data_IF_915717626058
#
_entry.id   IF_915717626058
#
_cell.length_a   1.000
_cell.length_b   1.000
_cell.length_c   1.000
_cell.angle_alpha   90.00
_cell.angle_beta   90.00
_cell.angle_gamma   90.00
#
_symmetry.space_group_name_H-M   'P 1'
#
loop_
_entity.id
_entity.type
_entity.pdbx_description
1 polymer ?
#
# COMPACT_ATOMS: atom_id res chain seq x y z
N UNK A 1 7.44 -14.66 -38.70
CA UNK A 1 7.05 -13.59 -39.65
C UNK A 1 7.54 -13.63 -41.17
N UNK A 2 7.24 -14.32 -42.17
CA UNK A 2 7.59 -14.79 -43.03
C UNK A 2 6.46 -14.83 -44.37
N UNK A 3 5.05 -14.41 -43.81
CA UNK A 3 4.37 -14.14 -45.09
C UNK A 3 3.28 -13.22 -44.40
N UNK A 4 2.52 -12.47 -45.81
CA UNK A 4 1.68 -11.22 -45.50
C UNK A 4 0.80 -11.90 -44.35
N UNK A 5 -0.03 -13.15 -44.74
CA UNK A 5 -1.10 -13.67 -42.97
C UNK A 5 -0.43 -13.38 -42.49
N UNK A 6 0.78 -13.73 -41.52
CA UNK A 6 1.37 -14.10 -40.58
C UNK A 6 1.31 -12.66 -40.17
N UNK A 7 1.93 -11.34 -41.18
CA UNK A 7 2.18 -10.07 -40.39
C UNK A 7 0.79 -9.39 -40.29
N UNK A 8 -0.21 -9.58 -41.19
CA UNK A 8 -1.76 -9.08 -40.96
C UNK A 8 -2.36 -9.66 -39.50
N UNK A 9 -2.18 -10.80 -39.56
CA UNK A 9 -2.76 -11.41 -38.15
C UNK A 9 -1.72 -10.99 -37.00
N UNK A 10 -0.10 -10.70 -37.00
CA UNK A 10 0.13 -9.72 -35.92
C UNK A 10 -0.03 -8.40 -35.87
N UNK A 11 -1.04 -7.65 -36.65
CA UNK A 11 -0.74 -6.71 -36.76
C UNK A 11 -2.26 -6.29 -36.09
N UNK A 12 -3.62 -6.72 -36.38
CA UNK A 12 -4.85 -7.50 -36.03
C UNK A 12 -4.63 -7.80 -34.21
N UNK A 13 -3.40 -8.48 -33.90
CA UNK A 13 -3.29 -9.18 -32.49
C UNK A 13 -2.71 -7.39 -31.36
N UNK A 14 -2.04 -7.10 -32.10
CA UNK A 14 -1.20 -5.83 -31.63
C UNK A 14 -2.17 -4.71 -31.54
N UNK A 15 -3.42 -4.42 -32.39
CA UNK A 15 -4.38 -3.79 -32.31
C UNK A 15 -5.47 -4.28 -31.81
N UNK A 16 -5.87 -5.29 -31.76
CA UNK A 16 -6.82 -5.54 -30.42
C UNK A 16 -6.48 -5.52 -29.13
N UNK A 17 -5.14 -5.83 -28.91
CA UNK A 17 -4.59 -6.14 -27.20
C UNK A 17 -4.77 -4.61 -26.67
N UNK A 18 -4.18 -3.59 -27.55
CA UNK A 18 -4.27 -2.09 -27.06
C UNK A 18 -5.28 -1.76 -27.22
N UNK A 19 -6.06 -1.82 -27.95
CA UNK A 19 -7.58 -1.35 -28.13
C UNK A 19 -8.14 -1.90 -26.89
N UNK A 20 -8.61 -3.10 -26.63
CA UNK A 20 -9.18 -3.70 -25.25
C UNK A 20 -8.78 -3.25 -24.28
N UNK A 21 -7.34 -2.99 -23.93
CA UNK A 21 -6.67 -2.39 -23.00
C UNK A 21 -6.90 -0.76 -22.36
N UNK A 22 -7.37 -0.07 -23.96
CA UNK A 22 -6.90 1.36 -23.86
C UNK A 22 -8.73 1.66 -23.31
N UNK A 23 -10.10 1.19 -24.20
CA UNK A 23 -11.06 1.13 -23.37
C UNK A 23 -11.42 1.02 -22.22
N UNK A 24 -11.24 -0.06 -21.55
CA UNK A 24 -10.98 -0.76 -20.68
C UNK A 24 -10.82 0.12 -19.68
N UNK A 25 -9.26 1.19 -19.72
CA UNK A 25 -9.07 1.85 -19.11
C UNK A 25 -10.15 3.43 -18.75
N UNK A 26 -10.68 3.76 -20.01
CA UNK A 26 -11.16 4.66 -20.14
C UNK A 26 -12.68 4.74 -19.44
N UNK A 27 -13.44 3.59 -20.07
CA UNK A 27 -14.62 3.37 -19.32
C UNK A 27 -14.39 3.38 -17.49
N UNK A 28 -13.01 2.76 -16.92
CA UNK A 28 -12.96 2.43 -15.49
C UNK A 28 -12.74 4.03 -14.80
N UNK A 29 -11.94 4.84 -15.83
CA UNK A 29 -11.69 5.73 -15.32
C UNK A 29 -12.82 6.77 -14.94
N UNK A 30 -14.34 6.72 -16.31
CA UNK A 30 -15.16 7.50 -16.36
C UNK A 30 -16.32 6.75 -14.92
N UNK A 31 -16.15 5.18 -15.30
CA UNK A 31 -17.38 4.91 -14.20
C UNK A 31 -17.10 4.62 -12.97
N UNK A 32 -15.31 5.10 -12.47
CA UNK A 32 -15.21 5.30 -11.31
C UNK A 32 -15.65 7.02 -10.45
N UNK A 33 -15.51 7.68 -11.86
CA UNK A 33 -15.61 9.25 -11.55
C UNK A 33 -17.18 9.49 -11.45
N UNK A 34 -18.07 8.87 -11.98
CA UNK A 34 -19.76 8.94 -11.80
C UNK A 34 -19.74 8.49 -10.45
N UNK A 35 -18.83 7.07 -10.30
CA UNK A 35 -19.58 6.45 -8.91
C UNK A 35 -18.98 7.06 -7.42
N UNK A 36 -17.71 7.55 -7.29
CA UNK A 36 -16.88 8.24 -6.35
C UNK A 36 -16.92 9.39 -6.11
N UNK A 37 -17.14 10.18 -7.52
CA UNK A 37 -16.90 12.16 -7.55
C UNK A 37 -15.52 12.67 -7.98
N UNK A 38 -15.04 11.44 -8.06
CA UNK A 38 -13.31 11.03 -8.32
C UNK A 38 -12.76 10.34 -9.35
N UNK A 39 -12.10 10.07 -10.40
CA UNK A 39 -11.56 8.72 -10.70
C UNK A 39 -10.60 8.23 -9.88
N UNK A 40 -10.84 7.08 -9.90
CA UNK A 40 -9.69 6.05 -8.96
C UNK A 40 -8.42 5.72 -9.87
N UNK A 41 -7.46 6.28 -9.30
CA UNK A 41 -6.07 5.96 -10.43
C UNK A 41 -5.55 4.49 -10.41
N UNK A 42 -5.72 3.67 -9.04
CA UNK A 42 -5.60 2.26 -8.65
C UNK A 42 -6.75 1.72 -9.76
N UNK A 43 -7.90 1.86 -9.71
CA UNK A 43 -9.02 0.97 -10.68
C UNK A 43 -8.69 1.22 -11.80
N UNK A 44 -8.35 2.35 -12.42
CA UNK A 44 -7.73 2.87 -13.48
C UNK A 44 -6.51 2.44 -13.95
N UNK A 45 -5.83 1.78 -13.73
CA UNK A 45 -4.31 1.15 -13.84
C UNK A 45 -4.92 -0.18 -13.80
N UNK A 46 -5.58 -1.00 -12.62
CA UNK A 46 -6.02 -2.41 -12.92
C UNK A 46 -7.23 -2.83 -14.31
N UNK A 47 -7.83 -1.65 -14.81
CA UNK A 47 -8.63 -1.80 -15.77
C UNK A 47 -7.61 -2.39 -17.00
N UNK A 48 -7.00 -1.29 -17.20
CA UNK A 48 -5.58 -1.57 -18.49
C UNK A 48 -5.29 -2.91 -18.28
N UNK A 49 -4.59 -3.71 -17.01
CA UNK A 49 -4.46 -5.11 -16.94
C UNK A 49 -5.65 -5.65 -17.38
N UNK A 50 -6.31 -5.74 -16.86
CA UNK A 50 -7.87 -6.10 -17.00
C UNK A 50 -8.12 -6.66 -18.41
N UNK A 51 -8.15 -5.20 -18.97
CA UNK A 51 -8.33 -5.09 -20.79
C UNK A 51 -7.54 -5.89 -21.67
N UNK A 52 -6.51 -5.94 -21.02
CA UNK A 52 -5.09 -6.67 -21.65
C UNK A 52 -5.43 -8.38 -21.05
N UNK A 53 -5.38 -8.61 -20.10
CA UNK A 53 -5.55 -10.20 -20.04
C UNK A 53 -7.29 -10.42 -20.38
N UNK A 54 -8.14 -9.97 -20.49
CA UNK A 54 -9.45 -10.26 -20.91
C UNK A 54 -9.37 -10.82 -22.06
N UNK A 55 -8.76 -9.74 -23.25
CA UNK A 55 -8.32 -10.35 -23.85
C UNK A 55 -7.63 -11.01 -24.92
N UNK A 56 -6.78 -11.50 -23.99
CA UNK A 56 -5.80 -12.65 -24.50
C UNK A 56 -5.98 -13.90 -25.09
N UNK A 57 -7.52 -14.50 -24.74
CA UNK A 57 -7.93 -15.82 -25.49
C UNK A 57 -8.46 -15.32 -26.71
N UNK A 58 -9.29 -14.07 -27.28
CA UNK A 58 -9.58 -13.65 -28.57
C UNK A 58 -9.24 -12.41 -29.62
N UNK A 59 -7.96 -11.86 -28.99
CA UNK A 59 -7.17 -11.13 -29.85
C UNK A 59 -6.59 -11.19 -31.05
N UNK A 60 -6.28 -12.51 -31.14
CA UNK A 60 -6.41 -13.24 -33.49
C UNK A 60 -7.72 -13.81 -33.42
N UNK A 61 -8.79 -13.90 -32.88
CA UNK A 61 -10.15 -13.97 -32.94
C UNK A 61 -10.99 -13.32 -33.36
N UNK A 62 -11.04 -12.55 -32.30
CA UNK A 62 -12.29 -11.15 -32.83
C UNK A 62 -12.07 -9.80 -33.34
N UNK A 63 -13.03 -9.19 -34.11
CA UNK A 63 -13.03 -7.62 -34.75
C UNK A 63 -12.77 -6.95 -33.70
N UNK A 64 -12.03 -5.56 -34.33
CA UNK A 64 -11.71 -4.42 -33.39
C UNK A 64 -12.30 -4.42 -32.77
N UNK A 65 -14.38 -4.23 -33.44
CA UNK A 65 -15.06 -3.88 -32.61
C UNK A 65 -15.72 -4.67 -31.65
N UNK A 66 -15.44 -6.23 -31.90
CA UNK A 66 -15.74 -6.80 -30.40
C UNK A 66 -14.75 -6.73 -29.29
N UNK A 67 -13.16 -6.87 -29.94
CA UNK A 67 -12.43 -6.60 -28.96
C UNK A 67 -12.54 -4.79 -28.05
N UNK A 68 -13.13 -3.78 -28.28
CA UNK A 68 -13.49 -2.34 -27.86
C UNK A 68 -14.80 -3.00 -27.15
N UNK A 69 -15.75 -3.84 -27.42
CA UNK A 69 -16.96 -3.92 -26.85
C UNK A 69 -16.42 -4.73 -25.65
N UNK A 70 -15.60 -5.75 -25.78
CA UNK A 70 -15.07 -6.54 -24.59
C UNK A 70 -14.48 -5.85 -23.21
N UNK A 71 -13.33 -4.65 -24.16
CA UNK A 71 -12.92 -3.63 -23.23
C UNK A 71 -13.86 -2.95 -22.61
N UNK A 72 -14.65 -2.42 -22.84
CA UNK A 72 -16.35 -1.62 -22.24
C UNK A 72 -16.53 -2.83 -20.89
N UNK A 73 -16.89 -4.18 -21.18
CA UNK A 73 -17.05 -5.38 -20.01
C UNK A 73 -15.83 -5.40 -19.11
N UNK A 74 -14.92 -5.55 -19.92
CA UNK A 74 -13.55 -5.87 -18.55
C UNK A 74 -13.72 -4.22 -17.84
N UNK A 75 -13.59 -3.14 -18.53
CA UNK A 75 -13.57 -1.92 -17.64
C UNK A 75 -14.84 -2.09 -16.74
N UNK A 76 -15.78 -2.40 -16.76
CA UNK A 76 -16.91 -2.24 -15.94
C UNK A 76 -16.60 -3.10 -14.78
N UNK A 77 -16.55 -4.32 -14.98
CA UNK A 77 -16.19 -5.54 -14.55
C UNK A 77 -15.39 -5.86 -13.01
N UNK A 78 -13.97 -4.75 -13.41
CA UNK A 78 -13.14 -5.16 -12.73
C UNK A 78 -13.16 -4.39 -11.50
N UNK A 79 -13.91 -3.24 -11.10
CA UNK A 79 -14.34 -2.43 -10.36
C UNK A 79 -15.51 -3.45 -9.58
N UNK A 80 -16.40 -3.80 -10.53
CA UNK A 80 -17.20 -4.81 -9.18
C UNK A 80 -16.95 -5.65 -8.46
N UNK A 81 -15.53 -6.39 -9.58
CA UNK A 81 -15.25 -7.41 -8.97
C UNK A 81 -14.64 -7.24 -7.67
N UNK A 82 -13.08 -6.05 -8.11
CA UNK A 82 -12.64 -5.77 -6.74
C UNK A 82 -13.19 -5.26 -5.58
N UNK A 83 -14.56 -4.68 -6.02
CA UNK A 83 -15.52 -4.57 -4.73
C UNK A 83 -16.14 -5.41 -3.85
N UNK A 84 -16.48 -6.63 -4.79
CA UNK A 84 -17.20 -7.78 -4.33
C UNK A 84 -16.01 -8.33 -3.18
N UNK A 85 -14.85 -9.21 -4.00
CA UNK A 85 -13.48 -9.33 -3.38
C UNK A 85 -13.14 -8.60 -1.64
N UNK A 86 -13.36 -7.49 -2.02
CA UNK A 86 -13.03 -6.30 -0.50
C UNK A 86 -13.82 -6.47 0.36
N UNK A 87 -15.21 -6.18 0.23
CA UNK A 87 -16.35 -5.35 0.35
C UNK A 87 -17.68 -7.05 1.29
N UNK A 88 -17.60 -7.89 0.14
CA UNK A 88 -18.36 -8.87 0.31
C UNK A 88 -17.80 -10.09 0.66
N UNK A 89 -16.89 -10.96 -0.23
CA UNK A 89 -16.01 -11.79 0.33
C UNK A 89 -15.24 -11.90 1.28
N UNK A 90 -14.85 -10.69 1.46
CA UNK A 90 -13.52 -10.48 2.65
C UNK A 90 -12.35 -11.25 2.25
N UNK A 91 -11.99 -11.44 1.01
CA UNK A 91 -11.18 -11.74 0.44
C UNK A 91 -9.58 -10.59 0.30
N UNK A 92 -8.73 -10.84 0.74
CA UNK A 92 -7.60 -10.09 0.52
C UNK A 92 -6.91 -10.22 -0.91
N UNK A 93 -7.10 -9.19 -1.47
CA UNK A 93 -6.53 -8.96 -2.91
C UNK A 93 -5.87 -7.67 -3.52
N UNK A 94 -4.90 -7.35 -2.10
CA UNK A 94 -4.55 -5.68 -2.31
C UNK A 94 -4.03 -5.13 -3.42
N UNK A 95 -3.92 -5.83 -4.24
CA UNK A 95 -3.41 -5.18 -6.45
C UNK A 95 -4.43 -5.89 -6.84
N UNK A 96 -5.57 -6.33 -6.70
CA UNK A 96 -6.38 -7.02 -7.45
C UNK A 96 -6.13 -8.24 -8.54
N UNK A 97 -5.62 -8.76 -7.78
CA UNK A 97 -4.82 -10.19 -9.04
C UNK A 97 -5.82 -11.09 -9.30
N UNK A 98 -7.01 -11.30 -8.37
CA UNK A 98 -8.28 -12.27 -8.64
C UNK A 98 -9.21 -11.35 -9.45
N UNK A 99 -9.04 -10.35 -9.52
CA UNK A 99 -10.22 -9.41 -10.09
C UNK A 99 -9.66 -9.25 -11.84
N UNK A 100 -8.85 -9.23 -11.45
CA UNK A 100 -7.94 -8.59 -13.31
C UNK A 100 -7.45 -9.98 -13.94
N UNK A 101 -6.90 -10.97 -13.41
CA UNK A 101 -6.66 -12.44 -13.52
C UNK A 101 -7.07 -13.59 -13.99
N UNK A 102 -8.36 -13.83 -12.54
CA UNK A 102 -8.65 -14.63 -12.05
C UNK A 102 -10.50 -14.45 -12.94
N UNK A 103 -11.11 -13.24 -12.80
CA UNK A 103 -12.60 -13.04 -13.18
C UNK A 103 -12.55 -12.60 -14.45
N UNK A 104 -11.54 -11.14 -15.06
CA UNK A 104 -11.29 -11.09 -16.09
C UNK A 104 -10.42 -11.95 -17.45
N UNK A 105 -10.05 -12.68 -16.80
CA UNK A 105 -9.11 -13.85 -17.82
C UNK A 105 -10.50 -14.66 -18.02
N UNK A 106 -11.41 -15.53 -17.20
CA UNK A 106 -12.48 -15.98 -17.21
C UNK A 106 -13.32 -15.59 -18.19
N UNK A 107 -13.67 -14.16 -17.89
CA UNK A 107 -14.59 -13.87 -18.52
C UNK A 107 -14.19 -13.49 -19.92
N UNK A 108 -13.25 -13.19 -20.34
CA UNK A 108 -12.55 -13.01 -21.78
C UNK A 108 -12.59 -14.76 -22.14
N UNK A 109 -12.13 -15.40 -21.60
CA UNK A 109 -12.27 -16.51 -22.87
C UNK A 109 -13.81 -17.17 -23.17
N UNK A 110 -14.69 -16.90 -21.99
CA UNK A 110 -15.98 -16.77 -22.29
C UNK A 110 -16.54 -15.86 -23.62
N UNK A 111 -15.93 -14.58 -23.49
CA UNK A 111 -16.42 -14.00 -24.64
C UNK A 111 -15.85 -14.45 -25.98
N UNK A 112 -14.87 -14.67 -25.90
CA UNK A 112 -14.51 -15.00 -27.13
C UNK A 112 -15.60 -16.17 -27.82
N UNK A 113 -16.33 -17.20 -27.25
CA UNK A 113 -17.19 -17.54 -27.48
C UNK A 113 -18.38 -17.51 -28.00
N UNK A 114 -18.51 -16.23 -27.65
CA UNK A 114 -19.62 -15.11 -28.31
C UNK A 114 -19.03 -13.92 -29.52
N UNK A 115 -17.94 -13.52 -29.19
CA UNK A 115 -17.27 -12.40 -30.64
C UNK A 115 -16.33 -12.93 -31.53
N UNK A 116 -16.03 -14.07 -31.55
CA UNK A 116 -15.03 -15.03 -32.73
C UNK A 116 -15.36 -15.05 -33.41
N UNK A 117 -14.98 -14.14 -34.92
CA UNK A 117 -15.30 -14.00 -36.40
C UNK A 117 -15.29 -15.09 -37.55
N UNK A 118 -14.55 -16.39 -37.13
CA UNK A 118 -14.10 -17.56 -37.29
C UNK A 118 -12.56 -17.03 -38.30
N UNK A 119 -12.07 -16.26 -38.12
CA UNK A 119 -10.82 -16.33 -38.87
C UNK A 119 -9.81 -16.76 -37.84
N UNK A 120 -9.37 -17.35 -37.03
CA UNK A 120 -8.19 -17.79 -36.14
C UNK A 120 -9.29 -19.24 -35.61
N UNK A 121 -10.19 -19.07 -34.81
CA UNK A 121 -11.11 -20.15 -34.39
C UNK A 121 -12.64 -20.38 -35.16
N UNK A 122 -13.21 -21.28 -34.18
CA UNK A 122 -14.72 -21.51 -35.09
C UNK A 122 -15.47 -20.04 -34.91
N UNK A 123 -16.43 -20.01 -34.94
CA UNK A 123 -17.72 -18.50 -35.41
C UNK A 123 -18.17 -18.92 -34.11
N UNK A 124 -18.19 -17.46 -33.17
CA UNK A 124 -18.91 -16.95 -32.27
C UNK A 124 -20.29 -17.03 -32.33
N UNK A 125 -20.49 -17.30 -31.47
CA UNK A 125 -22.39 -16.53 -31.10
C UNK A 125 -22.73 -15.92 -32.05
N UNK A 126 -22.26 -14.70 -31.41
CA UNK A 126 -23.00 -13.25 -32.53
C UNK A 126 -22.24 -13.36 -34.47
N UNK A 127 -21.61 -14.60 -34.51
CA UNK A 127 -20.99 -14.34 -35.89
C UNK A 127 -21.94 -15.50 -36.34
N UNK A 128 -22.86 -16.07 -36.18
CA UNK A 128 -24.02 -17.55 -36.55
C UNK A 128 -22.99 -18.56 -36.10
N UNK A 129 -21.91 -19.38 -35.57
CA UNK A 129 -21.54 -19.97 -35.06
C UNK A 129 -22.25 -21.51 -34.04
N UNK A 130 -23.67 -20.47 -33.66
CA UNK A 130 -24.66 -21.38 -32.70
C UNK A 130 -23.74 -21.66 -31.38
N UNK A 131 -24.04 -21.95 -30.52
CA UNK A 131 -23.87 -22.17 -28.93
C UNK A 131 -22.81 -23.22 -29.24
N UNK A 132 -22.37 -23.97 -29.71
CA UNK A 132 -21.06 -24.93 -29.78
C UNK A 132 -19.74 -24.89 -29.21
N UNK A 133 -19.53 -23.51 -29.85
CA UNK A 133 -17.96 -22.87 -29.41
C UNK A 133 -17.94 -22.38 -28.18
N UNK A 134 -19.08 -21.69 -27.59
CA UNK A 134 -19.13 -20.59 -26.41
C UNK A 134 -19.45 -21.53 -25.34
N UNK A 135 -20.23 -23.15 -25.66
CA UNK A 135 -19.99 -23.94 -24.68
C UNK A 135 -18.96 -24.51 -24.53
N UNK A 136 -18.07 -25.12 -25.67
CA UNK A 136 -16.82 -25.03 -24.97
C UNK A 136 -15.19 -24.26 -24.19
N UNK A 137 -15.78 -23.01 -24.67
CA UNK A 137 -14.96 -22.43 -23.81
C UNK A 137 -15.88 -21.82 -22.19
N UNK A 138 -16.58 -21.92 -22.25
CA UNK A 138 -17.42 -22.19 -20.87
C UNK A 138 -16.97 -23.60 -19.97
N UNK A 139 -16.92 -23.93 -20.59
CA UNK A 139 -16.58 -25.70 -20.33
C UNK A 139 -14.77 -25.87 -20.18
N UNK A 140 -13.98 -25.45 -20.86
CA UNK A 140 -13.02 -24.83 -20.83
C UNK A 140 -12.10 -24.19 -19.61
N UNK A 141 -13.13 -23.02 -19.10
CA UNK A 141 -13.07 -22.32 -18.08
C UNK A 141 -13.35 -23.10 -16.52
N UNK A 142 -14.14 -23.73 -16.69
CA UNK A 142 -14.67 -24.46 -15.73
C UNK A 142 -13.71 -25.58 -15.32
N UNK A 143 -12.88 -26.46 -16.46
CA UNK A 143 -12.16 -26.98 -16.09
C UNK A 143 -10.86 -26.71 -15.58
N UNK A 144 -10.32 -25.91 -15.94
CA UNK A 144 -9.15 -24.85 -15.68
C UNK A 144 -9.63 -24.54 -14.17
N UNK A 145 -10.46 -23.75 -13.63
CA UNK A 145 -10.76 -23.23 -12.21
C UNK A 145 -10.87 -24.37 -11.82
N UNK A 146 -11.17 -25.96 -11.90
CA UNK A 146 -11.59 -26.92 -11.13
C UNK A 146 -10.23 -27.69 -10.78
N UNK A 147 -9.18 -27.79 -11.37
CA UNK A 147 -7.80 -28.17 -11.83
C UNK A 147 -6.97 -27.37 -10.95
N UNK A 148 -6.95 -25.93 -11.41
CA UNK A 148 -6.12 -24.40 -10.60
C UNK A 148 -6.60 -24.78 -8.94
N UNK A 149 -7.98 -24.78 -8.85
CA UNK A 149 -8.36 -24.66 -7.07
C UNK A 149 -7.81 -25.94 -6.49
N UNK A 150 -8.00 -27.48 -7.16
CA UNK A 150 -7.27 -28.83 -6.72
C UNK A 150 -5.55 -28.55 -6.72
N UNK A 151 -5.02 -28.43 -7.59
CA UNK A 151 -3.28 -28.35 -7.31
C UNK A 151 -2.96 -27.21 -6.36
N UNK A 152 -3.61 -26.28 -6.95
CA UNK A 152 -2.88 -25.19 -5.37
C UNK A 152 -3.16 -24.87 -4.43
N UNK A 153 -4.44 -25.50 -4.32
CA UNK A 153 -4.79 -25.89 -2.59
C UNK A 153 -3.53 -26.70 -2.08
N UNK A 154 -3.38 -27.95 -3.06
CA UNK A 154 -2.67 -28.93 -2.62
C UNK A 154 -0.90 -28.42 -2.31
N UNK A 155 -1.07 -27.13 -3.22
CA UNK A 155 1.14 -26.98 -3.16
C UNK A 155 0.40 -26.09 -2.07
N UNK A 156 0.04 -25.18 -1.70
CA UNK A 156 -0.26 -24.68 -0.70
C UNK A 156 -0.37 -24.95 0.73
N UNK A 157 -1.12 -26.17 0.97
CA UNK A 157 -1.30 -26.81 2.07
C UNK A 157 0.31 -27.43 2.34
N UNK A 158 1.12 -28.07 1.12
CA UNK A 158 2.51 -28.54 1.66
C UNK A 158 3.07 -27.40 1.72
N UNK A 159 3.12 -25.91 1.12
CA UNK A 159 3.87 -24.79 1.64
C UNK A 159 3.54 -24.77 3.22
N UNK A 160 2.64 -24.34 3.28
CA UNK A 160 1.87 -23.87 4.71
C UNK A 160 2.62 -24.83 5.96
N UNK A 161 2.85 -26.07 5.88
CA UNK A 161 3.38 -27.21 6.74
C UNK A 161 5.00 -27.27 6.67
N UNK A 162 5.42 -26.72 5.46
CA UNK A 162 7.02 -27.01 5.62
C UNK A 162 7.72 -25.60 5.58
N UNK A 163 7.67 -24.51 4.64
CA UNK A 163 7.93 -23.39 4.76
C UNK A 163 7.18 -22.23 5.73
N UNK A 164 6.29 -22.28 5.64
CA UNK A 164 5.33 -21.37 5.85
C UNK A 164 4.66 -20.45 4.33
N UNK A 165 3.57 -19.50 4.86
CA UNK A 165 2.80 -18.97 3.51
C UNK A 165 3.06 -17.34 4.29
N UNK A 166 2.92 -17.18 5.42
CA UNK A 166 3.05 -15.60 6.09
C UNK A 166 4.37 -15.52 7.30
N UNK A 167 4.62 -14.21 6.83
CA UNK A 167 5.67 -13.73 7.75
C UNK A 167 4.84 -13.71 9.39
N UNK A 168 5.62 -12.95 10.39
CA UNK A 168 5.24 -13.13 11.78
C UNK A 168 4.38 -12.09 11.75
N UNK A 169 3.39 -11.79 12.64
CA UNK A 169 2.68 -10.79 13.11
C UNK A 169 3.20 -9.61 12.83
N UNK A 170 4.59 -9.65 13.73
CA UNK A 170 5.37 -8.40 13.91
C UNK A 170 6.20 -7.78 12.67
N UNK A 171 6.32 -9.01 11.88
CA UNK A 171 6.89 -8.28 10.81
C UNK A 171 5.61 -7.85 9.21
N UNK A 172 4.51 -8.29 9.88
CA UNK A 172 3.32 -8.33 8.73
C UNK A 172 3.37 -6.02 9.34
N UNK A 173 3.34 -6.12 10.50
CA UNK A 173 2.74 -4.62 10.89
C UNK A 173 4.12 -3.81 10.58
N UNK A 174 5.29 -3.84 10.87
CA UNK A 174 6.10 -3.43 10.44
C UNK A 174 6.72 -3.05 9.26
N UNK A 175 5.94 -3.73 8.34
CA UNK A 175 6.29 -3.90 6.58
C UNK A 175 7.62 -4.70 6.41
N UNK A 176 7.55 -5.57 5.48
CA UNK A 176 8.81 -6.25 4.62
C UNK A 176 9.73 -5.72 4.35
N UNK A 177 9.52 -4.60 4.16
CA UNK A 177 11.07 -3.72 3.18
C UNK A 177 12.23 -3.45 4.17
N UNK A 178 12.75 -3.62 5.13
CA UNK A 178 13.80 -3.92 5.86
C UNK A 178 13.77 -5.36 6.10
N UNK A 179 13.17 -6.50 6.46
CA UNK A 179 12.98 -7.95 6.92
C UNK A 179 13.66 -8.37 5.48
N UNK A 180 12.69 -8.01 4.07
CA UNK A 180 13.36 -8.99 3.00
C UNK A 180 14.43 -8.01 2.13
N UNK A 181 14.20 -6.66 1.97
CA UNK A 181 15.09 -5.53 0.95
C UNK A 181 16.26 -5.16 1.90
N UNK A 182 16.39 -5.07 3.44
CA UNK A 182 17.37 -4.07 3.84
C UNK A 182 16.56 -2.42 3.84
N UNK A 183 15.87 -2.17 3.22
CA UNK A 183 15.23 -0.95 3.11
C UNK A 183 14.58 -0.34 4.32
N UNK A 184 14.72 0.85 4.66
CA UNK A 184 13.80 1.25 6.06
C UNK A 184 12.63 1.67 5.21
N UNK A 185 12.22 2.03 4.29
CA UNK A 185 11.33 2.19 3.67
C UNK A 185 11.17 2.00 2.01
N UNK A 186 10.09 1.50 1.37
CA UNK A 186 10.22 2.27 -0.52
C UNK A 186 9.61 3.03 -0.28
N UNK A 187 8.67 3.76 0.70
CA UNK A 187 8.13 5.30 0.29
C UNK A 187 8.15 6.11 1.95
N UNK A 188 9.55 5.81 1.62
CA UNK A 188 9.68 7.16 2.59
C UNK A 188 8.88 8.70 2.66
N UNK A 189 7.94 8.54 3.53
CA UNK A 189 6.91 9.88 3.11
C UNK A 189 5.70 9.51 2.63
N UNK A 190 5.37 8.64 2.09
CA UNK A 190 4.07 7.97 1.86
C UNK A 190 3.22 6.86 2.47
N UNK A 191 3.94 7.08 4.10
CA UNK A 191 3.62 5.98 4.65
C UNK A 191 2.29 6.50 5.43
N UNK A 192 1.25 7.00 5.06
CA UNK A 192 0.21 7.10 6.46
C UNK A 192 0.05 5.64 6.82
N UNK A 193 0.38 5.51 8.22
CA UNK A 193 0.20 4.49 9.39
C UNK A 193 -0.85 3.93 9.67
N UNK A 194 -1.49 2.73 8.74
CA UNK A 194 -2.85 2.25 9.65
C UNK A 194 -2.82 3.07 11.21
N UNK A 195 -4.06 2.95 11.70
CA UNK A 195 -4.17 3.03 13.21
C UNK A 195 -4.23 1.38 14.48
N UNK A 196 -3.21 0.97 13.96
CA UNK A 196 -3.21 -0.24 14.57
C UNK A 196 -1.49 -0.33 15.34
N UNK A 197 -2.04 -0.73 16.83
CA UNK A 197 -1.17 -1.18 18.01
C UNK A 197 0.17 -1.09 18.10
N UNK A 198 0.71 -0.35 18.77
CA UNK A 198 2.24 0.16 19.54
C UNK A 198 2.50 -1.80 19.34
N UNK A 199 3.14 -1.83 18.52
CA UNK A 199 3.92 -3.12 18.77
C UNK A 199 5.33 -2.98 19.46
N UNK A 200 5.85 -3.69 20.59
CA UNK A 200 7.33 -3.27 21.46
C UNK A 200 8.31 -3.81 20.75
N UNK A 201 9.08 -2.58 20.01
CA UNK A 201 10.13 -2.67 18.97
C UNK A 201 11.36 -3.19 19.42
N UNK A 202 11.79 -4.24 19.92
CA UNK A 202 13.12 -4.19 20.36
C UNK A 202 14.30 -4.59 19.77
N UNK A 203 13.45 -5.37 18.66
CA UNK A 203 13.86 -5.81 17.43
C UNK A 203 14.68 -4.84 16.66
N UNK A 204 13.74 -3.23 16.58
CA UNK A 204 14.73 -2.17 15.70
C UNK A 204 15.37 -1.13 16.41
N UNK A 205 15.70 -1.62 17.65
CA UNK A 205 16.49 -1.07 18.84
C UNK A 205 18.03 -1.81 18.34
N UNK A 206 17.80 -2.85 17.65
CA UNK A 206 18.91 -4.06 17.12
C UNK A 206 19.57 -3.29 15.65
N UNK A 207 19.15 -2.82 14.81
CA UNK A 207 19.73 -2.31 13.93
C UNK A 207 20.28 -0.81 13.74
N UNK A 208 19.57 -0.28 14.30
CA UNK A 208 20.09 1.26 14.96
C UNK A 208 20.85 1.33 15.92
N UNK A 209 22.59 1.42 15.81
CA UNK A 209 23.69 1.68 16.66
C UNK A 209 22.88 2.19 18.27
N UNK A 210 22.41 1.44 19.79
CA UNK A 210 22.43 2.16 20.58
C UNK A 210 23.57 2.93 20.97
N UNK A 211 23.29 4.25 21.63
CA UNK A 211 24.50 4.40 22.21
C UNK A 211 23.66 4.44 23.62
N UNK A 212 24.62 4.46 25.20
CA UNK A 212 24.28 4.00 26.05
C UNK A 212 24.26 5.72 26.89
N UNK A 213 23.01 5.43 27.52
CA UNK A 213 23.19 6.83 28.05
C UNK A 213 24.22 7.51 29.02
N UNK A 214 25.12 6.88 29.24
CA UNK A 214 25.87 7.23 29.93
C UNK A 214 27.22 7.91 29.14
N UNK A 215 26.95 8.05 27.79
CA UNK A 215 28.07 8.53 26.75
C UNK A 215 27.10 10.20 26.58
N UNK A 216 26.16 9.97 26.98
CA UNK A 216 25.14 11.51 26.95
C UNK A 216 25.99 12.76 27.48
N UNK A 217 26.42 13.76 26.33
CA UNK A 217 26.92 15.07 26.92
C UNK A 217 25.71 15.29 27.97
N UNK A 218 25.63 15.97 28.95
CA UNK A 218 25.19 15.88 30.21
C UNK A 218 24.10 17.87 29.58
N UNK A 219 23.24 17.88 29.31
CA UNK A 219 22.47 19.31 29.07
C UNK A 219 22.27 19.82 29.95
N UNK A 220 22.91 21.26 30.46
CA UNK A 220 22.67 21.63 31.58
C UNK A 220 21.21 22.21 31.73
N UNK A 221 20.47 21.73 32.95
CA UNK A 221 19.52 22.14 32.88
C UNK A 221 18.83 23.48 33.04
N UNK A 222 17.88 24.14 32.34
CA UNK A 222 17.61 25.23 33.12
C UNK A 222 16.42 25.22 34.08
N UNK A 223 16.84 26.49 34.88
CA UNK A 223 15.67 25.48 35.91
C UNK A 223 14.26 26.35 35.52
N UNK A 224 13.04 25.33 36.03
CA UNK A 224 12.04 25.42 35.56
C UNK A 224 10.96 26.78 35.40
N UNK A 225 10.07 26.93 34.61
CA UNK A 225 9.88 28.24 34.60
C UNK A 225 8.69 28.32 35.66
N UNK A 226 9.32 28.86 36.83
CA UNK A 226 8.63 30.06 37.57
C UNK A 226 9.30 31.59 37.51
N UNK A 227 8.04 32.09 36.68
CA UNK A 227 7.94 33.40 35.73
C UNK A 227 8.28 34.38 37.14
N UNK A 228 9.10 34.73 37.51
CA UNK A 228 9.31 36.00 38.51
C UNK A 228 8.37 36.71 39.13
N UNK A 229 7.02 37.36 38.53
CA UNK A 229 6.41 37.68 38.11
C UNK A 229 4.49 37.05 38.38
N UNK A 230 5.07 36.03 38.88
CA UNK A 230 3.34 35.19 39.38
C UNK A 230 2.37 35.33 38.60
N UNK A 231 2.31 35.66 37.14
CA UNK A 231 1.46 35.06 35.97
C UNK A 231 2.04 33.92 35.38
N UNK A 232 1.13 32.75 35.42
CA UNK A 232 1.35 31.90 34.56
C UNK A 232 1.32 32.02 33.19
N UNK A 233 2.00 31.40 32.43
CA UNK A 233 1.40 31.85 30.94
C UNK A 233 -0.02 31.11 30.64
N UNK A 234 -0.95 32.11 29.29
CA UNK A 234 -2.06 31.78 29.71
C UNK A 234 -2.12 30.38 28.32
N UNK A 235 -1.12 29.89 28.18
CA UNK A 235 -0.27 29.00 26.94
C UNK A 235 0.68 28.46 26.91
N UNK A 236 0.89 27.70 26.69
CA UNK A 236 2.37 26.38 26.66
C UNK A 236 2.04 25.74 25.79
N UNK A 237 3.42 25.92 24.81
CA UNK A 237 3.73 24.90 23.73
C UNK A 237 4.95 23.94 24.01
N UNK A 238 4.02 22.83 24.11
CA UNK A 238 5.60 21.45 24.50
C UNK A 238 5.77 21.09 22.38
N UNK A 239 6.37 21.16 22.73
CA UNK A 239 7.29 20.31 21.62
C UNK A 239 8.06 19.00 21.56
N UNK A 240 7.80 18.02 21.18
CA UNK A 240 8.22 16.77 21.77
C UNK A 240 8.82 16.14 19.99
N UNK A 241 10.61 15.93 19.90
CA UNK A 241 10.84 15.10 18.89
C UNK A 241 10.93 13.82 19.30
N UNK A 242 10.62 12.72 18.97
CA UNK A 242 10.93 11.27 19.33
C UNK A 242 10.94 10.42 17.97
N UNK A 243 11.07 9.57 18.01
CA UNK A 243 11.15 8.28 16.73
C UNK A 243 10.17 7.96 16.16
N UNK A 244 10.00 7.79 15.31
CA UNK A 244 8.94 7.28 14.28
C UNK A 244 7.31 6.22 15.38
N UNK A 245 8.72 5.05 15.44
CA UNK A 245 7.85 4.05 16.25
C UNK A 245 7.08 4.20 17.33
N UNK A 246 7.32 5.19 17.86
CA UNK A 246 7.21 6.04 19.45
C UNK A 246 6.08 6.77 19.47
N UNK A 247 5.64 7.33 18.21
CA UNK A 247 4.85 8.25 17.68
C UNK A 247 3.38 7.52 18.28
N UNK A 248 3.13 6.51 17.68
CA UNK A 248 1.16 6.42 18.03
C UNK A 248 0.83 5.65 19.45
N UNK A 249 2.46 5.42 20.12
CA UNK A 249 1.91 5.45 21.95
C UNK A 249 1.89 6.82 22.80
N UNK A 250 2.88 7.40 22.08
CA UNK A 250 2.64 8.88 22.61
C UNK A 250 1.34 9.47 22.09
N UNK A 251 0.72 9.55 20.82
CA UNK A 251 -0.31 10.68 20.53
C UNK A 251 -1.19 9.49 21.55
N UNK A 252 -1.65 7.79 21.90
CA UNK A 252 -2.44 7.54 22.60
C UNK A 252 -2.49 8.47 24.10
N UNK A 253 -1.03 8.38 24.84
CA UNK A 253 -1.15 8.68 25.89
C UNK A 253 -1.36 10.39 26.17
N UNK A 254 -1.16 10.97 25.19
CA UNK A 254 -1.48 12.34 25.00
C UNK A 254 -2.84 12.37 25.37
N UNK A 255 -3.99 11.48 24.19
CA UNK A 255 -5.15 11.62 24.40
C UNK A 255 -5.51 11.20 25.96
N UNK A 256 -5.42 10.07 26.22
CA UNK A 256 -5.61 9.60 27.65
C UNK A 256 -5.46 11.00 28.49
N UNK A 257 -4.39 11.98 28.63
CA UNK A 257 -3.85 12.49 29.19
C UNK A 257 -5.39 14.16 28.87
N UNK A 258 -5.97 13.53 28.03
CA UNK A 258 -7.07 14.65 27.81
C UNK A 258 -6.73 16.19 26.86
N UNK A 259 -5.37 15.67 25.89
CA UNK A 259 -5.23 16.36 25.09
C UNK A 259 -6.05 16.34 23.55
N UNK A 260 -6.48 17.16 23.12
CA UNK A 260 -7.20 16.75 21.71
C UNK A 260 -6.56 17.51 21.01
N UNK A 261 -5.77 18.27 20.26
CA UNK A 261 -5.45 19.27 19.79
C UNK A 261 -3.34 19.18 19.94
N UNK A 262 -2.87 18.44 18.62
CA UNK A 262 -2.07 18.09 18.45
C UNK A 262 -1.61 18.27 16.71
N UNK A 263 -0.40 18.51 16.76
CA UNK A 263 0.35 19.16 15.39
C UNK A 263 1.31 18.10 15.12
N UNK A 264 1.08 17.43 13.84
CA UNK A 264 2.61 16.46 13.08
C UNK A 264 3.27 17.29 12.53
N UNK A 265 4.87 16.58 12.41
CA UNK A 265 5.57 17.26 11.21
C UNK A 265 6.56 15.65 11.47
N UNK A 266 6.84 15.56 10.09
CA UNK A 266 7.90 14.54 10.07
C UNK A 266 9.56 15.64 10.00
N UNK A 267 10.57 15.37 10.84
CA UNK A 267 11.79 16.15 10.69
C UNK A 267 13.04 15.25 10.74
N UNK A 268 13.85 15.75 10.14
CA UNK A 268 15.23 14.86 9.94
C UNK A 268 16.05 15.33 11.05
N UNK A 269 16.51 14.73 12.14
CA UNK A 269 17.74 14.80 12.81
C UNK A 269 19.28 14.09 12.63
N UNK A 270 19.90 15.46 12.76
CA UNK A 270 21.44 14.92 12.80
C UNK A 270 21.87 14.95 13.88
N UNK A 271 23.42 14.09 14.13
CA UNK A 271 23.29 13.71 15.38
C UNK A 271 24.49 12.46 15.97
N UNK A 272 24.81 12.81 17.45
CA UNK A 272 25.54 11.43 17.77
C UNK A 272 24.84 10.19 17.45
N UNK A 273 23.68 9.72 17.21
CA UNK A 273 22.97 8.60 16.66
C UNK A 273 23.26 8.58 15.34
N UNK A 274 24.15 7.63 14.83
CA UNK A 274 24.65 7.23 12.99
C UNK A 274 23.31 6.12 12.78
N UNK A 275 22.90 6.83 11.75
CA UNK A 275 21.75 5.25 11.01
C UNK A 275 23.01 4.47 10.76
N UNK A 276 22.25 2.88 9.90
CA UNK A 276 22.99 2.32 9.03
C UNK A 276 23.46 2.90 8.05
N UNK A 277 25.12 2.32 7.51
CA UNK A 277 25.36 2.85 6.18
C UNK A 277 24.32 1.84 5.12
N UNK A 278 24.08 2.80 4.33
CA UNK A 278 23.52 2.20 3.04
C UNK A 278 25.10 1.51 1.88
N UNK A 279 23.96 1.08 1.11
CA UNK A 279 25.15 0.84 0.10
C UNK A 279 24.35 1.28 -1.04
N UNK A 280 24.63 2.24 -2.01
CA UNK A 280 24.27 2.66 -3.25
C UNK A 280 25.19 1.77 -4.06
N UNK A 281 24.74 1.22 -5.37
CA UNK A 281 25.61 0.44 -6.20
C UNK A 281 27.01 -0.26 -6.09
N UNK A 282 27.09 -0.54 -4.44
CA UNK A 282 28.68 -1.34 -3.76
C UNK A 282 29.51 -0.01 -2.76
N UNK A 283 28.98 1.10 -2.93
CA UNK A 283 29.27 2.00 -1.95
C UNK A 283 28.60 2.42 -1.37
N UNK A 284 28.94 2.21 0.19
CA UNK A 284 28.94 2.65 1.39
C UNK A 284 28.22 4.09 1.61
N UNK A 285 26.80 4.23 2.14
CA UNK A 285 26.78 5.92 2.27
C UNK A 285 26.28 6.05 3.53
N UNK A 286 27.07 6.59 4.44
CA UNK A 286 26.78 6.94 5.68
C UNK A 286 25.55 7.78 5.70
N UNK A 287 24.14 6.85 6.77
CA UNK A 287 23.05 7.83 6.44
C UNK A 287 23.29 8.76 8.10
N UNK A 288 23.74 10.25 7.52
CA UNK A 288 23.43 11.41 8.85
C UNK A 288 22.42 11.88 9.29
N UNK A 289 20.92 11.65 8.73
CA UNK A 289 20.04 12.37 8.63
C UNK A 289 19.41 11.14 9.23
N UNK A 290 18.83 10.86 10.83
CA UNK A 290 17.19 10.07 10.62
C UNK A 290 15.84 10.63 10.61
N UNK A 291 14.82 9.77 9.96
CA UNK A 291 13.70 10.28 10.32
C UNK A 291 13.18 10.36 12.07
N UNK A 292 12.41 11.56 11.82
CA UNK A 292 12.04 11.79 13.26
C UNK A 292 10.25 12.29 13.15
N UNK A 293 9.78 12.37 14.08
CA UNK A 293 8.46 13.22 14.43
C UNK A 293 8.55 13.97 15.60
N UNK A 294 8.23 15.42 14.81
CA UNK A 294 7.86 16.65 16.00
C UNK A 294 6.72 16.75 16.39
N UNK A 295 6.11 17.00 17.43
CA UNK A 295 4.86 16.67 17.91
C UNK A 295 4.51 18.23 18.72
N UNK A 296 3.31 19.12 17.90
CA UNK A 296 3.58 19.81 18.67
C UNK A 296 2.11 20.61 19.77
N UNK A 297 2.13 20.31 20.40
CA UNK A 297 1.02 20.64 21.88
C UNK A 297 0.79 22.24 22.45
N UNK A 298 -0.05 22.43 22.51
CA UNK A 298 -0.50 24.00 22.93
C UNK A 298 -1.51 23.80 23.92
N UNK A 299 -1.00 23.89 25.11
CA UNK A 299 -1.95 23.37 26.17
C UNK A 299 -2.09 24.50 27.61
N UNK A 300 -2.94 24.61 27.77
CA UNK A 300 -3.84 26.00 28.45
C UNK A 300 -4.37 25.31 30.02
N UNK A 301 -5.14 24.42 30.00
CA UNK A 301 -5.82 23.82 31.04
C UNK A 301 -4.74 22.51 31.62
N UNK A 302 -4.07 21.83 31.05
CA UNK A 302 -3.41 20.62 31.33
C UNK A 302 -2.19 21.10 31.53
N UNK A 303 -1.69 20.63 33.01
CA UNK A 303 -0.34 20.44 33.76
C UNK A 303 0.36 21.05 32.67
N UNK A 304 1.80 21.56 32.31
CA UNK A 304 2.89 20.85 31.29
C UNK A 304 3.48 19.80 31.82
N UNK A 305 3.50 20.05 33.42
CA UNK A 305 4.50 18.99 34.17
C UNK A 305 3.99 17.42 33.62
N UNK A 306 2.56 17.62 33.54
CA UNK A 306 1.94 16.03 33.33
C UNK A 306 2.33 15.46 31.89
N UNK A 307 2.22 16.85 31.07
CA UNK A 307 2.79 16.43 29.60
C UNK A 307 3.95 16.05 29.52
N UNK A 308 4.96 16.45 30.17
CA UNK A 308 6.06 16.15 30.13
C UNK A 308 6.27 14.76 30.73
N UNK A 309 5.79 14.52 32.00
CA UNK A 309 5.96 13.34 32.84
C UNK A 309 5.62 12.01 31.72
N UNK A 310 4.16 12.30 30.97
CA UNK A 310 3.72 11.58 30.34
C UNK A 310 4.34 10.99 29.18
N UNK A 311 4.78 12.27 28.53
CA UNK A 311 5.71 12.04 27.46
C UNK A 311 7.42 11.05 27.47
N UNK A 312 8.02 11.63 28.89
CA UNK A 312 8.83 10.61 29.32
C UNK A 312 8.90 9.48 29.34
N UNK A 313 7.54 8.36 29.78
CA UNK A 313 7.43 7.79 30.80
C UNK A 313 7.16 6.49 29.24
N UNK A 314 6.33 7.04 28.08
CA UNK A 314 6.42 6.54 26.76
C UNK A 314 8.07 6.60 25.80
N UNK A 315 8.32 7.50 26.11
CA UNK A 315 9.59 7.26 25.33
C UNK A 315 10.71 6.85 25.57
N UNK A 316 10.86 6.85 27.04
CA UNK A 316 12.43 6.50 27.67
C UNK A 316 12.66 5.29 27.14
N UNK A 317 13.96 4.83 26.65
CA UNK A 317 14.21 3.45 26.47
C UNK A 317 15.82 2.91 27.30
N UNK A 318 16.42 4.63 27.65
CA UNK A 318 17.98 4.43 28.72
C UNK A 318 18.56 4.56 27.59
N UNK A 319 18.48 4.94 26.31
CA UNK A 319 19.43 5.21 25.24
C UNK A 319 19.68 6.68 24.39
N UNK A 320 20.95 6.78 24.19
CA UNK A 320 20.47 8.30 23.31
C UNK A 320 19.38 8.44 22.44
N UNK A 321 18.69 9.05 22.02
CA UNK A 321 18.04 9.05 20.73
C UNK A 321 16.48 9.14 21.07
N UNK A 322 16.12 8.84 22.31
CA UNK A 322 14.77 8.80 22.65
C UNK A 322 13.86 9.33 22.34
N UNK A 323 14.28 10.96 22.64
CA UNK A 323 13.86 12.17 22.15
C UNK A 323 14.39 13.43 22.95
N UNK A 324 13.61 14.37 22.48
CA UNK A 324 13.45 16.07 22.82
C UNK A 324 12.13 16.35 23.62
N UNK A 325 12.27 17.20 24.49
CA UNK A 325 10.77 17.91 24.78
C UNK A 325 11.49 19.32 24.76
N UNK A 326 11.04 20.47 24.07
CA UNK A 326 11.09 21.82 24.37
C UNK A 326 9.32 22.38 24.63
N UNK A 327 9.84 23.04 25.50
CA UNK A 327 9.08 24.09 26.15
C UNK A 327 9.04 25.09 26.16
N UNK A 328 7.84 26.11 25.57
CA UNK A 328 7.58 27.69 25.09
C UNK A 328 6.69 28.88 25.46
N UNK A 329 6.71 29.57 26.28
CA UNK A 329 5.57 30.28 26.25
C UNK A 329 4.85 31.14 25.32
N UNK A 330 3.48 30.85 25.54
CA UNK A 330 3.08 31.45 24.03
C UNK A 330 2.21 33.27 24.48
N UNK A 331 3.17 33.86 24.04
CA UNK A 331 2.66 35.36 24.34
C UNK A 331 1.02 35.76 23.60
N UNK A 332 0.99 34.55 22.37
CA UNK A 332 -0.94 35.37 21.70
C UNK A 332 -0.66 33.86 20.87
N UNK A 333 -2.04 33.69 20.80
CA UNK A 333 -2.66 32.36 20.35
C UNK A 333 -4.08 33.08 18.89
#
# INVERSE_FOLDING_TARGET
LSTDATMTLTGLVCFNTNLAAAVATCVTMIFTWLRYGKPDVSMTYNAALAGLVGITAGCDAVSPLGAAVMGIVFGLVIVLAVEFFDKVAKIDDPVGAISVHGVCGALGTILTGLFATGVSTEKGVFYGGGFHFFGVQCLGVASVILYVAVVITIVFAILKHTIGLRVTPEEEITGLDVSEHGLLTAYAGFAMLPDTAAVETDALVAVTGSVPAAEAIPVKRVPSFDTADGTAPKFTKVEIICKESKFEALKKAMLDLGITGMTMSHVLGCGIQKGKPEYYRGVEVEATLLPKIQLDIVVSKVPVRSVIETAKKVLYTGHIGDGKIFVYNVTRV
#
